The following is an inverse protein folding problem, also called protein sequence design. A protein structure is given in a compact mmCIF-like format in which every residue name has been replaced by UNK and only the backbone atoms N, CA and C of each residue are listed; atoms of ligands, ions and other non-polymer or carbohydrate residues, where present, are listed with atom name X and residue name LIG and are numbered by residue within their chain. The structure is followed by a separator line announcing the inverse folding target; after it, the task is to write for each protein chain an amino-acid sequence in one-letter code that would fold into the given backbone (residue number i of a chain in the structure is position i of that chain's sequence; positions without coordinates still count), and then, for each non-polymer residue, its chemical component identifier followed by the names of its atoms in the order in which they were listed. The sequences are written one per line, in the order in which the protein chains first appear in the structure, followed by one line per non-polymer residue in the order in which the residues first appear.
data_IF_205681621338
#
_entry.id   IF_205681621338
#
_cell.length_a   1.000
_cell.length_b   1.000
_cell.length_c   1.000
_cell.angle_alpha   90.00
_cell.angle_beta   90.00
_cell.angle_gamma   90.00
#
_symmetry.space_group_name_H-M   'P 1'
#
loop_
_entity.id
_entity.type
_entity.pdbx_description
1 polymer ?
#
# COMPACT_ATOMS: atom_id res chain seq x y z
N UNK A 1 -1.65 -29.23 -38.43
CA UNK A 1 -2.26 -27.65 -38.27
C UNK A 1 -2.37 -27.51 -36.95
N UNK A 2 -2.06 -26.49 -36.80
CA UNK A 2 -0.94 -25.71 -36.92
C UNK A 2 0.24 -25.25 -35.19
N UNK A 3 1.63 -25.53 -35.68
CA UNK A 3 2.36 -25.34 -34.98
C UNK A 3 2.35 -23.23 -35.07
N UNK A 4 1.56 -22.14 -34.57
CA UNK A 4 1.72 -21.40 -34.95
C UNK A 4 2.71 -21.30 -33.67
N UNK A 5 3.65 -20.73 -34.03
CA UNK A 5 5.07 -20.42 -33.43
C UNK A 5 5.02 -18.52 -33.04
N UNK A 6 4.92 -18.46 -31.66
CA UNK A 6 5.10 -17.30 -30.81
C UNK A 6 6.40 -16.17 -30.68
N UNK A 7 6.38 -16.33 -32.31
CA UNK A 7 7.59 -15.46 -32.35
C UNK A 7 7.39 -14.25 -33.08
N UNK A 8 7.25 -13.50 -31.59
CA UNK A 8 7.32 -11.92 -31.99
C UNK A 8 6.32 -11.00 -30.67
N UNK A 9 5.79 -11.68 -29.80
CA UNK A 9 4.81 -10.82 -28.73
C UNK A 9 6.28 -10.59 -27.40
N UNK A 10 6.94 -9.54 -27.10
CA UNK A 10 7.82 -9.34 -25.81
C UNK A 10 6.70 -9.98 -24.79
N UNK A 11 7.14 -10.89 -23.94
CA UNK A 11 6.19 -11.06 -22.64
C UNK A 11 5.95 -9.89 -21.91
N UNK A 12 4.79 -9.87 -21.82
CA UNK A 12 4.02 -8.76 -20.77
C UNK A 12 5.01 -8.72 -19.61
N UNK A 13 5.16 -7.57 -19.37
CA UNK A 13 5.76 -7.45 -17.82
C UNK A 13 4.64 -6.42 -16.99
N UNK A 14 4.74 -6.41 -15.69
CA UNK A 14 3.78 -5.91 -15.21
C UNK A 14 4.65 -5.50 -13.70
N UNK A 15 4.96 -4.72 -13.49
CA UNK A 15 5.51 -3.60 -12.64
C UNK A 15 4.12 -3.50 -10.99
N UNK A 16 4.82 -4.06 -10.34
CA UNK A 16 4.06 -3.88 -8.62
C UNK A 16 5.05 -3.70 -7.84
N UNK A 17 4.88 -2.38 -6.85
CA UNK A 17 5.42 -1.56 -6.09
C UNK A 17 4.94 -1.77 -4.60
N UNK A 18 5.75 -2.49 -3.74
CA UNK A 18 5.28 -2.56 -2.42
C UNK A 18 5.69 -1.16 -1.53
N UNK A 19 4.41 -0.69 -0.68
CA UNK A 19 4.77 0.42 -0.02
C UNK A 19 3.99 0.52 1.65
N UNK A 20 4.46 1.20 1.88
CA UNK A 20 4.74 1.00 3.75
C UNK A 20 5.38 1.19 4.64
N UNK A 21 4.49 1.26 5.72
CA UNK A 21 6.51 1.51 7.06
C UNK A 21 7.00 0.24 6.72
N UNK A 22 8.29 0.49 8.03
CA UNK A 22 8.74 -0.64 8.26
C UNK A 22 8.51 -1.72 8.82
N UNK A 23 8.34 -3.23 9.16
CA UNK A 23 8.09 -4.05 9.64
C UNK A 23 6.89 -4.54 9.62
N UNK A 24 5.90 -3.66 8.26
CA UNK A 24 4.80 -4.16 8.35
C UNK A 24 4.46 -5.11 7.61
N UNK A 25 5.58 -6.52 7.19
CA UNK A 25 5.30 -7.36 6.32
C UNK A 25 5.15 -7.54 4.77
N UNK A 26 5.67 -6.84 3.80
CA UNK A 26 5.99 -6.06 2.73
C UNK A 26 7.20 -7.25 1.91
N UNK A 27 8.05 -7.04 2.57
CA UNK A 27 8.72 -8.37 2.53
C UNK A 27 8.54 -9.98 2.45
N UNK A 28 7.79 -9.96 3.80
CA UNK A 28 7.03 -11.68 4.17
C UNK A 28 6.15 -11.77 3.15
N UNK A 29 5.06 -10.79 2.19
CA UNK A 29 3.89 -10.60 1.46
C UNK A 29 4.68 -11.30 0.02
N UNK A 30 6.07 -10.76 -0.46
CA UNK A 30 6.38 -10.92 -1.55
C UNK A 30 7.11 -12.18 -1.32
N UNK A 31 7.88 -13.03 -0.37
CA UNK A 31 8.50 -13.91 -0.22
C UNK A 31 7.55 -15.22 -0.43
N UNK A 32 6.75 -14.88 0.38
CA UNK A 32 5.24 -15.86 0.81
C UNK A 32 4.70 -16.16 -0.93
N UNK A 33 4.60 -14.93 -1.45
CA UNK A 33 4.21 -14.99 -2.86
C UNK A 33 5.07 -16.35 -3.94
N UNK A 34 6.51 -15.46 -3.82
CA UNK A 34 7.69 -16.13 -4.51
C UNK A 34 7.60 -17.86 -3.96
N UNK A 35 7.70 -17.95 -2.57
CA UNK A 35 8.40 -19.54 -2.82
C UNK A 35 7.28 -20.22 -1.85
N UNK A 36 6.16 -19.79 -1.79
CA UNK A 36 5.67 -20.44 -0.80
C UNK A 36 6.10 -20.71 0.75
N UNK A 37 6.94 -19.87 0.82
CA UNK A 37 7.28 -19.70 2.36
C UNK A 37 7.33 -18.55 2.71
N UNK A 38 7.50 -19.01 4.48
CA UNK A 38 7.49 -17.95 5.44
C UNK A 38 8.60 -17.85 6.25
N UNK A 39 9.59 -17.41 6.44
CA UNK A 39 10.59 -17.11 7.43
C UNK A 39 10.15 -16.22 8.49
N UNK A 40 10.13 -16.59 9.96
CA UNK A 40 9.66 -15.78 10.69
C UNK A 40 11.21 -14.75 11.10
N UNK A 41 12.63 -14.95 10.69
CA UNK A 41 13.20 -14.43 10.70
C UNK A 41 13.56 -13.19 10.20
N UNK A 42 13.48 -11.57 10.96
CA UNK A 42 13.19 -10.44 10.29
C UNK A 42 14.38 -10.09 10.16
N UNK A 43 14.37 -9.88 8.68
CA UNK A 43 15.58 -8.89 7.85
C UNK A 43 15.48 -7.41 7.49
N UNK A 44 15.58 -6.92 7.87
CA UNK A 44 15.28 -5.33 7.52
C UNK A 44 15.72 -5.38 6.08
N UNK A 45 14.74 -4.82 5.25
CA UNK A 45 15.22 -4.36 3.43
C UNK A 45 16.10 -3.14 3.54
N UNK A 46 17.17 -3.77 3.10
CA UNK A 46 18.01 -2.54 2.97
C UNK A 46 17.61 -1.28 1.78
N UNK A 47 17.25 -0.67 1.02
CA UNK A 47 17.23 0.16 0.18
C UNK A 47 15.55 -0.06 -0.45
N UNK A 48 15.83 -0.74 -1.99
CA UNK A 48 15.02 -1.52 -2.78
C UNK A 48 15.69 -2.54 -3.05
N UNK A 49 14.77 -3.60 -3.33
CA UNK A 49 14.62 -5.15 -3.83
C UNK A 49 13.89 -5.41 -4.95
N UNK A 50 14.79 -5.87 -5.64
CA UNK A 50 13.58 -6.43 -7.66
C UNK A 50 13.33 -8.12 -7.37
N UNK A 51 12.69 -8.27 -7.30
CA UNK A 51 12.07 -9.73 -7.61
C UNK A 51 11.20 -10.22 -8.68
N UNK A 52 11.67 -11.42 -9.80
CA UNK A 52 10.60 -10.98 -10.59
C UNK A 52 10.30 -12.68 -10.89
N UNK A 53 8.63 -12.90 -11.56
CA UNK A 53 8.09 -14.29 -10.87
C UNK A 53 7.76 -14.14 -12.86
N UNK A 54 8.17 -15.03 -13.48
CA UNK A 54 7.06 -15.61 -14.74
C UNK A 54 6.41 -16.47 -14.15
N UNK A 55 5.08 -16.14 -14.89
CA UNK A 55 3.82 -16.82 -14.02
C UNK A 55 2.55 -16.96 -15.47
N UNK A 56 1.69 -18.43 -15.54
CA UNK A 56 1.10 -18.47 -16.51
C UNK A 56 -0.73 -17.50 -15.87
N UNK A 57 -1.46 -16.24 -16.75
CA UNK A 57 -2.56 -16.06 -16.32
C UNK A 57 -3.18 -16.03 -16.91
N UNK A 58 -4.87 -17.23 -17.06
CA UNK A 58 -5.70 -17.04 -18.19
C UNK A 58 -4.60 -17.12 -19.62
N UNK A 59 -4.07 -18.82 -19.68
CA UNK A 59 -3.09 -19.17 -20.64
C UNK A 59 -2.15 -17.99 -21.41
N UNK A 60 -1.86 -17.07 -20.39
CA UNK A 60 -0.87 -15.90 -21.25
C UNK A 60 0.12 -16.00 -19.96
N UNK A 61 1.49 -16.26 -20.98
CA UNK A 61 2.72 -16.16 -19.70
C UNK A 61 3.11 -14.53 -19.92
N UNK A 62 3.06 -14.60 -18.57
CA UNK A 62 3.17 -12.73 -18.11
C UNK A 62 4.68 -12.98 -17.59
N UNK A 63 5.34 -12.01 -16.90
CA UNK A 63 6.44 -11.46 -16.11
C UNK A 63 5.60 -10.03 -15.39
N UNK A 64 5.84 -11.00 -13.87
CA UNK A 64 5.63 -9.88 -12.73
C UNK A 64 6.92 -9.38 -12.14
N UNK A 65 7.14 -8.19 -11.77
CA UNK A 65 8.07 -7.62 -11.50
C UNK A 65 7.58 -6.75 -10.06
N UNK A 66 7.88 -7.21 -9.04
CA UNK A 66 7.71 -7.25 -7.97
C UNK A 66 8.88 -6.04 -6.83
N UNK A 67 8.49 -4.68 -6.87
CA UNK A 67 9.49 -3.88 -6.20
C UNK A 67 9.33 -3.77 -4.69
N UNK A 68 10.20 -4.42 -3.89
CA UNK A 68 10.12 -4.24 -2.39
C UNK A 68 10.78 -3.37 -1.99
N UNK A 69 10.39 -1.86 -1.27
CA UNK A 69 10.77 -1.15 -0.70
C UNK A 69 11.10 -1.29 0.85
N UNK A 70 12.08 -0.57 1.16
CA UNK A 70 12.41 -0.53 2.46
C UNK A 70 11.43 0.49 3.27
N UNK A 71 10.61 0.03 3.83
CA UNK A 71 9.45 0.43 4.38
C UNK A 71 9.86 1.69 5.35
N UNK A 72 11.36 2.55 5.19
CA UNK A 72 12.10 3.19 5.97
C UNK A 72 11.47 5.11 5.38
N UNK A 73 10.86 5.69 6.17
CA UNK A 73 11.04 7.19 5.97
C UNK A 73 12.21 8.06 5.20
N UNK A 74 12.91 7.55 5.77
CA UNK A 74 14.71 8.01 4.63
C UNK A 74 14.80 7.84 3.47
N UNK A 75 13.25 7.26 2.81
CA UNK A 75 13.20 6.61 1.15
C UNK A 75 12.09 7.53 0.48
N UNK A 76 11.63 8.24 1.66
CA UNK A 76 9.98 8.91 0.97
C UNK A 76 10.49 9.62 -0.20
N UNK A 77 11.17 10.32 -0.46
CA UNK A 77 11.85 10.89 -1.49
C UNK A 77 11.72 10.34 -3.24
N UNK A 78 12.12 8.90 -2.66
CA UNK A 78 12.27 8.32 -3.82
C UNK A 78 11.36 7.24 -4.28
N UNK A 79 9.74 7.43 -3.57
CA UNK A 79 8.73 7.19 -4.10
C UNK A 79 7.88 7.68 -5.62
N UNK A 80 8.18 8.92 -5.80
CA UNK A 80 7.79 9.20 -7.28
C UNK A 80 8.22 8.20 -7.99
N UNK A 81 9.93 7.71 -8.13
CA UNK A 81 10.89 7.07 -8.95
C UNK A 81 10.59 5.89 -8.81
N UNK A 82 9.87 5.06 -7.96
CA UNK A 82 9.84 3.60 -8.01
C UNK A 82 8.29 3.82 -8.30
N UNK A 83 7.28 4.43 -8.06
CA UNK A 83 6.09 4.16 -8.54
C UNK A 83 5.85 4.62 -10.20
N UNK A 84 6.66 5.17 -10.67
CA UNK A 84 6.57 5.42 -11.90
C UNK A 84 6.47 4.12 -12.88
N UNK A 85 5.76 4.32 -13.80
CA UNK A 85 5.73 2.68 -14.89
C UNK A 85 5.17 1.79 -13.97
N UNK A 86 4.88 1.77 -12.82
CA UNK A 86 3.85 0.73 -12.21
C UNK A 86 2.63 0.44 -12.61
N UNK A 87 2.32 -0.62 -13.13
CA UNK A 87 0.93 -1.07 -13.34
C UNK A 87 0.30 -1.16 -12.35
N UNK A 88 0.63 -1.36 -10.82
CA UNK A 88 -0.20 -1.19 -9.41
C UNK A 88 1.14 -1.05 -8.24
N UNK A 89 0.38 -0.12 -7.10
CA UNK A 89 1.24 0.24 -5.92
C UNK A 89 0.22 -0.49 -4.96
N UNK A 90 0.85 -1.60 -4.06
CA UNK A 90 0.39 -2.15 -3.06
C UNK A 90 0.82 -1.65 -1.56
N UNK A 91 -0.09 -0.72 -0.91
CA UNK A 91 -0.38 -0.28 0.16
C UNK A 91 -0.51 -1.50 1.63
N UNK A 92 0.97 -1.78 1.80
CA UNK A 92 1.03 -2.81 3.38
C UNK A 92 0.36 -1.86 4.92
N UNK A 93 0.19 -2.70 5.51
CA UNK A 93 0.02 -1.52 7.04
C UNK A 93 -0.29 -2.43 8.03
N UNK A 94 0.05 -2.26 9.09
CA UNK A 94 -0.04 -3.79 10.48
C UNK A 94 -1.31 -3.40 10.92
N UNK A 95 -1.93 -3.96 11.42
CA UNK A 95 -3.22 -3.50 11.88
C UNK A 95 -3.24 -3.17 13.91
N UNK A 96 -2.31 -4.18 13.94
CA UNK A 96 -1.77 -4.19 15.55
C UNK A 96 -1.07 -2.84 15.63
N UNK A 97 -0.78 -2.39 14.72
CA UNK A 97 0.55 -1.37 15.04
C UNK A 97 -1.22 0.06 15.37
N UNK A 98 -1.12 0.03 16.94
CA UNK A 98 -2.08 1.47 17.38
C UNK A 98 -2.50 3.13 17.22
N UNK A 99 -0.86 3.06 15.89
CA UNK A 99 -0.76 4.80 16.04
C UNK A 99 -2.39 5.75 15.05
N UNK A 100 -2.22 4.55 14.25
CA UNK A 100 -3.70 5.22 13.75
C UNK A 100 -5.05 4.81 13.89
N UNK A 101 -5.11 4.65 15.54
CA UNK A 101 -6.54 4.54 16.32
C UNK A 101 -7.13 5.97 16.40
N UNK A 102 -6.31 6.87 16.51
CA UNK A 102 -7.08 8.14 16.61
C UNK A 102 -8.06 8.91 16.09
N UNK A 103 -7.60 8.54 14.58
CA UNK A 103 -8.29 9.20 13.67
C UNK A 103 -9.52 8.83 13.26
N UNK A 104 -9.98 7.90 13.50
CA UNK A 104 -10.96 7.13 13.66
C UNK A 104 -12.18 7.03 14.69
N UNK A 105 -12.40 7.94 15.62
CA UNK A 105 -12.89 8.17 16.77
C UNK A 105 -14.07 9.46 16.26
N UNK A 106 -15.47 8.74 16.36
CA UNK A 106 -16.89 9.93 15.74
C UNK A 106 -16.68 11.25 16.40
N UNK A 107 -16.62 12.15 16.10
CA UNK A 107 -16.56 13.59 16.36
C UNK A 107 -17.46 13.86 17.62
N UNK A 108 -17.05 13.72 18.58
CA UNK A 108 -18.39 13.94 19.70
C UNK A 108 -19.21 14.70 18.96
N UNK A 109 -20.90 14.81 18.74
CA UNK A 109 -21.56 14.95 17.95
C UNK A 109 -22.59 15.57 18.98
N UNK A 110 -21.73 16.70 19.92
CA UNK A 110 -22.48 17.50 21.07
C UNK A 110 -21.25 18.81 21.13
N UNK A 111 -21.55 19.02 19.75
CA UNK A 111 -20.87 21.16 20.44
C UNK A 111 -21.72 21.61 20.84
N UNK A 112 -22.67 22.28 22.44
CA UNK A 112 -23.84 22.78 22.86
C UNK A 112 -23.76 23.77 22.28
N UNK A 113 -24.99 24.03 21.07
CA UNK A 113 -25.17 24.60 20.69
C UNK A 113 -25.43 26.37 21.55
N UNK A 114 -25.03 27.02 21.28
CA UNK A 114 -25.26 28.96 22.04
C UNK A 114 -26.79 29.03 22.09
N UNK A 115 -27.18 29.13 23.25
CA UNK A 115 -28.45 29.62 23.36
C UNK A 115 -28.69 30.95 22.99
N UNK A 116 -29.62 31.41 22.36
CA UNK A 116 -30.10 32.50 21.94
C UNK A 116 -29.79 33.38 22.90
N UNK A 117 -29.62 34.16 23.11
CA UNK A 117 -30.10 35.74 23.47
C UNK A 117 -31.69 36.12 23.27
N UNK A 118 -32.33 36.16 24.28
CA UNK A 118 -33.54 37.16 23.99
C UNK A 118 -33.92 37.81 25.65
N UNK A 119 -33.46 39.03 26.00
CA UNK A 119 -33.86 40.42 25.57
C UNK A 119 -34.92 40.62 26.24
N UNK A 120 -35.52 42.21 26.60
CA UNK A 120 -35.27 43.20 28.00
C UNK A 120 -36.66 42.89 28.68
N UNK A 121 -35.76 43.30 29.71
CA UNK A 121 -37.12 44.01 30.59
C UNK A 121 -37.20 45.40 30.56
N UNK A 122 -38.27 45.80 30.06
CA UNK A 122 -38.80 47.02 29.84
C UNK A 122 -39.39 47.44 30.79
N UNK A 123 -39.80 48.77 31.52
CA UNK A 123 -40.29 49.26 32.46
C UNK A 123 -42.01 49.28 32.83
N UNK A 124 -42.72 48.92 33.08
CA UNK A 124 -43.82 49.68 33.54
C UNK A 124 -44.09 49.92 35.14
N UNK A 125 -43.82 51.17 35.27
CA UNK A 125 -44.69 52.40 36.38
C UNK A 125 -44.87 51.47 37.74
#
# INVERSE_FOLDING_TARGET
MSASGDFGNPLRKFKLVFLGEQSVGKTSLITRFMYDSFDNTYQATIGIDFLSKTMYLEDRKIRLQLWDTAGQERFRSLIPSYIRDSAAAVVVYDITSRYLRPALRPVPLFLPLPLPLSLPLSLSL
#
